data_IF_731686619587
#
_entry.id   IF_731686619587
#
_cell.length_a   1.000
_cell.length_b   1.000
_cell.length_c   1.000
_cell.angle_alpha   90.00
_cell.angle_beta   90.00
_cell.angle_gamma   90.00
#
_symmetry.space_group_name_H-M   'P 1'
#
loop_
_entity.id
_entity.type
_entity.pdbx_description
1 polymer ?
#
# COMPACT_ATOMS: atom_id res chain seq x y z
N UNK A 1 5.37 64.90 41.16
CA UNK A 1 4.43 64.63 40.07
C UNK A 1 4.38 63.01 40.61
N UNK A 2 3.38 62.59 41.14
CA UNK A 2 2.71 60.93 41.42
C UNK A 2 1.83 60.59 41.00
N UNK A 3 2.35 59.21 40.15
CA UNK A 3 1.72 58.58 39.01
C UNK A 3 1.13 57.69 39.90
N UNK A 4 -0.16 57.80 39.92
CA UNK A 4 -1.04 56.84 40.78
C UNK A 4 -0.71 55.44 40.48
N UNK A 5 -0.83 54.63 41.62
CA UNK A 5 -0.44 53.37 41.62
C UNK A 5 -1.36 52.21 41.25
N UNK A 6 -2.26 52.96 41.00
CA UNK A 6 -3.34 51.93 40.77
C UNK A 6 -3.95 52.02 39.00
N UNK A 7 -3.16 53.06 38.49
CA UNK A 7 -3.04 53.00 37.06
C UNK A 7 -1.83 51.57 36.18
N UNK A 8 -1.03 51.94 37.21
CA UNK A 8 0.54 50.52 36.82
C UNK A 8 -0.17 49.37 36.99
N UNK A 9 -1.14 49.45 37.87
CA UNK A 9 -1.80 47.84 38.16
C UNK A 9 -2.25 47.36 37.44
N UNK A 10 -3.80 48.64 36.48
CA UNK A 10 -4.24 47.92 35.62
C UNK A 10 -3.81 47.69 33.98
N UNK A 11 -2.47 48.60 34.16
CA UNK A 11 -1.76 48.37 32.65
C UNK A 11 -1.18 46.98 32.92
N UNK A 12 -0.27 47.00 33.98
CA UNK A 12 0.26 44.78 34.20
C UNK A 12 -0.79 44.18 33.96
N UNK A 13 -2.13 43.99 34.93
CA UNK A 13 -3.07 43.16 34.36
C UNK A 13 -3.47 42.96 32.95
N UNK A 14 -3.84 44.09 31.94
CA UNK A 14 -3.86 44.09 31.00
C UNK A 14 -2.99 43.00 29.99
N UNK A 15 -1.37 43.88 30.06
CA UNK A 15 -0.89 43.24 29.47
C UNK A 15 -0.49 41.57 29.54
N UNK A 16 -1.17 41.03 31.08
CA UNK A 16 -0.06 40.22 31.37
C UNK A 16 -1.91 38.58 30.78
N UNK A 17 -2.91 39.33 30.78
CA UNK A 17 -4.35 38.80 30.25
C UNK A 17 -4.16 38.50 29.02
N UNK A 18 -3.39 39.73 28.42
CA UNK A 18 -3.31 39.59 26.64
C UNK A 18 -1.70 38.10 25.81
N UNK A 19 -0.97 38.42 27.09
CA UNK A 19 0.10 37.22 26.66
C UNK A 19 -0.29 36.08 27.47
N UNK A 20 -1.58 36.09 28.46
CA UNK A 20 -1.55 34.69 28.60
C UNK A 20 -2.39 34.21 27.54
N UNK A 21 -3.46 35.02 27.10
CA UNK A 21 -4.54 34.16 25.94
C UNK A 21 -3.66 34.05 24.93
N UNK A 22 -2.56 34.54 24.34
CA UNK A 22 -1.78 34.21 23.00
C UNK A 22 -0.73 32.99 23.91
N UNK A 23 -0.48 32.62 24.86
CA UNK A 23 0.68 31.59 25.33
C UNK A 23 -0.74 30.32 24.85
N UNK A 24 -1.84 30.71 25.55
CA UNK A 24 -2.69 29.05 25.80
C UNK A 24 -3.25 29.26 23.59
N UNK A 25 -3.58 30.03 23.30
CA UNK A 25 -4.14 29.84 21.76
C UNK A 25 -2.95 29.20 21.46
N UNK A 26 -1.48 29.54 21.35
CA UNK A 26 -0.55 28.59 20.66
C UNK A 26 -0.57 27.20 21.20
N UNK A 27 -0.83 27.09 22.31
CA UNK A 27 -0.68 25.62 23.06
C UNK A 27 -1.70 24.74 22.68
N UNK A 28 -3.17 25.01 22.40
CA UNK A 28 -4.16 24.57 21.46
C UNK A 28 -3.45 24.18 20.44
N UNK A 29 -3.36 25.25 19.49
CA UNK A 29 -2.88 24.93 18.16
C UNK A 29 -1.79 23.99 17.78
N UNK A 30 -0.47 24.22 18.85
CA UNK A 30 0.68 22.95 18.96
C UNK A 30 0.12 21.72 19.01
N UNK A 31 -1.62 21.18 20.58
CA UNK A 31 -2.00 20.33 20.64
C UNK A 31 -2.81 19.58 19.45
N UNK A 32 -3.06 20.67 18.70
CA UNK A 32 -4.53 20.61 17.33
C UNK A 32 -3.66 19.23 16.45
N UNK A 33 -1.95 20.37 16.14
CA UNK A 33 -1.09 19.79 15.22
C UNK A 33 -0.76 18.22 15.36
N UNK A 34 -0.40 18.03 16.70
CA UNK A 34 -0.20 17.12 17.55
C UNK A 34 -1.21 15.64 17.08
N UNK A 35 -2.55 16.05 17.60
CA UNK A 35 -3.45 15.37 17.29
C UNK A 35 -3.49 14.92 16.40
N UNK A 36 -3.82 15.97 14.91
CA UNK A 36 -3.93 15.35 13.14
C UNK A 36 -2.62 14.33 13.16
N UNK A 37 -1.49 14.88 13.47
CA UNK A 37 -0.31 13.72 13.11
C UNK A 37 -0.52 12.86 13.94
N UNK A 38 -1.13 12.08 15.14
CA UNK A 38 -1.39 11.21 15.87
C UNK A 38 -2.17 10.25 14.69
N UNK A 39 -3.34 11.61 14.73
CA UNK A 39 -4.60 10.39 13.29
C UNK A 39 -4.07 10.16 12.15
N UNK A 40 -3.14 10.89 11.74
CA UNK A 40 -2.69 10.47 10.58
C UNK A 40 -1.61 8.84 10.35
N UNK A 41 -0.71 9.29 11.38
CA UNK A 41 -0.10 7.82 11.88
C UNK A 41 -0.49 6.93 12.11
N UNK A 42 -1.86 7.00 12.91
CA UNK A 42 -2.66 5.90 13.46
C UNK A 42 -3.91 5.13 11.74
N UNK A 43 -4.30 6.34 11.04
CA UNK A 43 -5.25 5.91 10.13
C UNK A 43 -3.82 5.22 9.03
N UNK A 44 -3.76 3.63 8.84
CA UNK A 44 -3.19 3.30 7.71
C UNK A 44 -3.58 4.12 6.18
N UNK A 45 -3.28 5.55 6.38
CA UNK A 45 -3.35 6.03 5.25
C UNK A 45 -2.24 5.95 4.03
N UNK A 46 -1.55 4.49 4.05
CA UNK A 46 -0.86 3.84 2.90
C UNK A 46 -2.01 3.69 1.86
N UNK A 47 -2.73 4.34 1.46
CA UNK A 47 -3.48 4.47 0.30
C UNK A 47 -2.28 5.50 -0.39
N UNK A 48 -1.51 4.43 -1.31
CA UNK A 48 -0.99 4.55 -2.53
C UNK A 48 -1.16 5.90 -2.60
N UNK A 49 -0.97 7.19 -2.79
CA UNK A 49 -1.10 8.59 -3.00
C UNK A 49 -0.58 8.51 -4.73
N UNK A 50 0.31 7.48 -5.11
CA UNK A 50 1.06 6.87 -6.13
C UNK A 50 0.77 6.19 -7.22
N UNK A 51 -0.38 5.92 -7.10
CA UNK A 51 -0.88 4.02 -7.36
C UNK A 51 -2.06 4.40 -8.91
N UNK A 52 -2.79 5.24 -8.34
CA UNK A 52 -4.56 5.30 -8.78
C UNK A 52 -4.42 4.87 -10.44
N UNK A 53 -3.18 4.23 -11.28
CA UNK A 53 -3.51 3.83 -12.82
C UNK A 53 -2.34 3.42 -13.16
N UNK A 54 -1.27 2.97 -12.23
CA UNK A 54 -0.06 1.98 -12.66
C UNK A 54 -0.51 0.16 -12.15
N UNK A 55 -1.22 0.48 -10.85
CA UNK A 55 -2.01 -0.75 -10.24
C UNK A 55 -3.12 -1.00 -10.68
N UNK A 56 -3.83 -1.23 -11.68
CA UNK A 56 -5.36 -0.88 -11.61
C UNK A 56 -5.45 -1.25 -12.86
N UNK A 57 -6.58 -2.80 -12.45
CA UNK A 57 -6.78 -3.87 -13.80
C UNK A 57 -8.07 -2.52 -14.28
N UNK A 58 -7.85 -3.03 -15.74
CA UNK A 58 -9.17 -2.55 -16.76
C UNK A 58 -10.79 -3.38 -16.20
N UNK A 59 -11.27 -2.57 -16.18
CA UNK A 59 -13.12 -2.79 -16.21
C UNK A 59 -13.07 -4.13 -17.02
N UNK A 60 -12.79 -3.74 -18.21
CA UNK A 60 -13.04 -5.23 -19.09
C UNK A 60 -12.29 -6.33 -18.31
N UNK A 61 -10.91 -5.91 -17.77
CA UNK A 61 -10.36 -7.61 -17.56
C UNK A 61 -11.19 -8.15 -16.00
N UNK A 62 -11.24 -6.89 -15.29
CA UNK A 62 -12.49 -7.36 -13.94
C UNK A 62 -13.41 -8.02 -14.28
N UNK A 63 -13.99 -7.89 -15.21
CA UNK A 63 -15.32 -8.23 -15.62
C UNK A 63 -15.25 -9.76 -16.39
N UNK A 64 -14.04 -9.94 -17.11
CA UNK A 64 -13.50 -11.23 -17.68
C UNK A 64 -13.38 -12.24 -16.76
N UNK A 65 -12.37 -11.72 -15.81
CA UNK A 65 -12.15 -12.46 -14.41
C UNK A 65 -13.27 -12.94 -13.87
N UNK A 66 -13.96 -12.37 -13.78
CA UNK A 66 -15.29 -12.28 -12.72
C UNK A 66 -16.14 -13.06 -13.03
N UNK A 67 -16.31 -13.08 -14.35
CA UNK A 67 -17.18 -14.07 -15.14
C UNK A 67 -16.35 -15.76 -15.27
N UNK A 68 -15.36 -15.81 -15.12
CA UNK A 68 -14.42 -17.01 -15.07
C UNK A 68 -15.28 -17.94 -14.07
N UNK A 69 -15.91 -19.64 -14.33
CA UNK A 69 -16.16 -20.35 -13.58
C UNK A 69 -15.52 -21.51 -12.96
N UNK A 70 -14.47 -21.37 -13.60
CA UNK A 70 -12.88 -22.43 -13.08
C UNK A 70 -12.10 -21.85 -11.97
N UNK A 71 -11.95 -22.47 -11.31
CA UNK A 71 -11.19 -21.84 -10.08
C UNK A 71 -9.72 -22.20 -10.67
N UNK A 72 -9.53 -20.91 -10.99
CA UNK A 72 -8.14 -20.67 -11.26
C UNK A 72 -6.59 -20.65 -10.30
N UNK A 73 -5.65 -20.86 -10.49
CA UNK A 73 -4.60 -20.36 -9.17
C UNK A 73 -3.25 -19.65 -10.06
N UNK A 74 -3.05 -19.05 -9.89
CA UNK A 74 -1.67 -18.01 -10.54
C UNK A 74 -0.82 -18.34 -9.61
N UNK A 75 0.79 -19.53 -9.75
CA UNK A 75 1.95 -19.50 -9.13
C UNK A 75 2.47 -18.52 -9.46
N UNK A 76 3.11 -17.80 -8.93
CA UNK A 76 4.02 -16.40 -9.25
C UNK A 76 5.66 -17.20 -8.94
N UNK A 77 6.68 -17.44 -9.23
CA UNK A 77 7.88 -18.69 -8.71
C UNK A 77 8.56 -17.45 -8.99
N UNK A 78 9.22 -17.11 -7.92
CA UNK A 78 10.31 -16.40 -7.45
C UNK A 78 11.13 -16.32 -5.96
N UNK A 79 12.39 -16.36 -6.08
CA UNK A 79 13.35 -16.42 -4.85
C UNK A 79 13.02 -15.00 -4.13
N UNK A 80 12.86 -14.87 -2.47
CA UNK A 80 12.45 -13.73 -1.77
C UNK A 80 13.81 -12.29 -1.91
N UNK A 81 13.09 -11.47 -2.66
CA UNK A 81 13.77 -10.44 -2.51
C UNK A 81 14.54 -10.03 -3.98
N UNK A 82 14.01 -11.20 -4.78
CA UNK A 82 14.31 -11.34 -6.24
C UNK A 82 12.89 -11.02 -7.37
N UNK A 83 11.43 -10.32 -6.61
CA UNK A 83 10.73 -9.97 -7.67
C UNK A 83 11.18 -8.75 -8.87
N UNK A 84 10.61 -9.47 -9.90
CA UNK A 84 11.06 -8.53 -10.91
C UNK A 84 10.45 -6.91 -10.82
N UNK A 85 11.30 -6.22 -11.07
CA UNK A 85 10.69 -5.02 -11.67
C UNK A 85 10.95 -4.04 -12.69
N UNK A 86 10.02 -3.56 -12.91
CA UNK A 86 9.99 -2.98 -14.52
C UNK A 86 10.08 -1.60 -14.38
N UNK A 87 10.66 -0.51 -14.84
CA UNK A 87 11.29 0.50 -14.77
C UNK A 87 10.85 1.53 -15.68
N UNK A 88 9.61 2.35 -15.44
CA UNK A 88 9.08 3.01 -16.22
C UNK A 88 9.83 4.50 -16.06
N UNK A 89 10.04 5.01 -17.18
CA UNK A 89 10.69 6.73 -16.82
C UNK A 89 11.24 7.49 -15.62
N UNK A 90 9.77 7.33 -14.58
CA UNK A 90 9.35 7.91 -13.28
C UNK A 90 9.01 6.80 -11.79
N UNK A 91 9.27 5.52 -12.46
CA UNK A 91 8.88 4.80 -11.18
C UNK A 91 9.20 3.16 -11.16
N UNK A 92 9.34 2.85 -10.57
CA UNK A 92 9.63 1.26 -10.64
C UNK A 92 8.38 0.63 -10.25
N UNK A 93 7.57 -0.52 -11.40
CA UNK A 93 6.55 -1.21 -10.82
C UNK A 93 7.16 -2.58 -10.62
N UNK A 94 6.35 -3.38 -9.62
CA UNK A 94 6.61 -4.48 -8.94
C UNK A 94 5.64 -5.25 -9.41
N UNK A 95 6.16 -6.41 -10.43
CA UNK A 95 5.53 -7.21 -11.07
C UNK A 95 4.27 -8.23 -10.02
N UNK A 96 5.07 -8.43 -9.13
CA UNK A 96 4.34 -9.35 -7.85
C UNK A 96 3.01 -8.33 -7.50
N UNK A 97 2.79 -7.16 -7.23
CA UNK A 97 1.55 -5.92 -6.94
C UNK A 97 0.80 -6.06 -8.08
N UNK A 98 1.30 -6.48 -9.40
CA UNK A 98 0.39 -6.45 -10.62
C UNK A 98 -0.21 -7.78 -10.25
N UNK A 99 0.66 -8.84 -9.77
CA UNK A 99 -0.31 -10.59 -9.99
C UNK A 99 -1.28 -10.24 -8.71
N UNK A 100 -0.83 -9.75 -7.32
CA UNK A 100 -1.85 -9.45 -6.66
C UNK A 100 -3.15 -9.04 -6.63
N UNK A 101 -3.39 -8.09 -7.94
CA UNK A 101 -4.70 -7.41 -8.34
C UNK A 101 -5.51 -8.67 -8.87
N UNK A 102 -5.31 -9.56 -9.29
CA UNK A 102 -5.73 -10.86 -9.36
C UNK A 102 -6.22 -11.90 -8.26
N UNK A 103 -5.28 -11.48 -7.06
CA UNK A 103 -6.03 -12.28 -6.28
C UNK A 103 -7.29 -11.95 -5.40
N UNK A 104 -8.30 -13.13 -5.02
CA UNK A 104 -9.59 -13.20 -4.89
C UNK A 104 -10.70 -12.27 -5.70
N UNK A 105 -10.03 -11.87 -7.26
CA UNK A 105 -10.91 -11.21 -8.18
C UNK A 105 -11.61 -12.94 -8.58
N UNK A 106 -12.78 -12.74 -8.19
CA UNK A 106 -13.83 -14.13 -9.24
C UNK A 106 -13.04 -15.25 -8.33
N UNK A 107 -12.88 -16.13 -8.89
CA UNK A 107 -12.67 -17.75 -8.97
C UNK A 107 -10.74 -17.74 -8.73
N UNK A 108 -10.05 -16.50 -9.19
CA UNK A 108 -8.81 -16.13 -9.26
C UNK A 108 -8.02 -16.61 -7.08
N UNK A 109 -7.17 -17.32 -7.54
CA UNK A 109 -6.38 -16.85 -6.53
C UNK A 109 -4.94 -16.73 -6.82
N UNK A 110 -3.92 -15.96 -6.36
CA UNK A 110 -2.61 -16.44 -6.14
C UNK A 110 -1.54 -16.66 -5.33
N UNK A 111 -0.77 -17.00 -5.41
CA UNK A 111 -0.05 -17.90 -4.44
C UNK A 111 1.41 -17.65 -5.23
N UNK A 112 2.38 -17.44 -4.41
CA UNK A 112 4.22 -17.33 -3.65
C UNK A 112 4.80 -18.19 -4.00
N UNK A 113 5.22 -19.12 -4.67
CA UNK A 113 6.45 -19.89 -4.55
C UNK A 113 7.78 -20.06 -4.58
N UNK A 114 8.91 -20.48 -4.15
CA UNK A 114 9.96 -20.17 -3.84
C UNK A 114 10.28 -21.18 -4.79
N UNK A 115 11.29 -21.02 -6.03
CA UNK A 115 11.75 -22.08 -6.90
C UNK A 115 12.31 -23.25 -6.42
N UNK A 116 13.63 -22.32 -5.20
CA UNK A 116 14.50 -22.48 -4.82
C UNK A 116 14.78 -23.45 -3.97
N UNK A 117 13.59 -22.96 -2.59
CA UNK A 117 13.24 -24.10 -1.17
C UNK A 117 12.44 -25.37 -2.07
N UNK A 118 11.58 -25.09 -3.28
CA UNK A 118 10.81 -26.15 -3.48
C UNK A 118 11.04 -26.54 -5.15
N UNK A 119 12.01 -27.21 -5.16
CA UNK A 119 12.28 -27.12 -7.32
C UNK A 119 11.50 -28.37 -7.78
N UNK A 120 10.74 -29.26 -7.00
CA UNK A 120 10.11 -30.30 -7.33
C UNK A 120 8.43 -29.87 -7.66
N UNK A 121 8.03 -28.35 -7.59
CA UNK A 121 6.67 -27.91 -7.51
C UNK A 121 6.67 -27.63 -8.26
N UNK A 122 7.24 -26.80 -9.80
CA UNK A 122 7.01 -26.48 -10.90
C UNK A 122 7.00 -27.70 -12.15
N UNK A 123 7.65 -28.81 -11.69
CA UNK A 123 8.25 -30.37 -12.50
C UNK A 123 6.45 -30.71 -12.53
N UNK A 124 5.44 -30.87 -11.33
CA UNK A 124 4.02 -31.18 -11.67
C UNK A 124 3.33 -30.62 -13.04
N UNK A 125 3.51 -29.31 -13.31
CA UNK A 125 2.64 -28.39 -13.96
C UNK A 125 3.32 -28.19 -15.52
N UNK A 126 4.94 -28.23 -15.77
CA UNK A 126 5.50 -27.86 -16.49
C UNK A 126 7.00 -29.33 -16.91
N UNK A 127 7.12 -29.08 -17.66
CA UNK A 127 8.73 -30.15 -18.22
C UNK A 127 9.81 -29.13 -18.65
N UNK A 128 9.81 -27.60 -18.48
CA UNK A 128 10.28 -26.82 -19.18
C UNK A 128 11.25 -26.47 -17.65
N UNK A 129 12.34 -25.87 -17.94
CA UNK A 129 13.36 -25.88 -16.80
C UNK A 129 13.07 -24.06 -15.95
N UNK A 130 12.05 -24.10 -14.66
CA UNK A 130 11.34 -23.10 -14.36
C UNK A 130 12.58 -21.84 -14.22
N UNK A 131 12.58 -20.55 -14.02
CA UNK A 131 13.81 -19.55 -13.94
C UNK A 131 12.66 -18.94 -12.69
N UNK A 132 13.59 -18.12 -12.51
CA UNK A 132 12.48 -16.51 -10.76
C UNK A 132 12.01 -15.92 -12.36
N UNK A 133 10.86 -15.21 -11.48
CA UNK A 133 10.09 -14.59 -12.03
C UNK A 133 9.29 -15.12 -13.40
N UNK A 134 9.23 -16.45 -13.14
CA UNK A 134 8.06 -16.87 -14.36
C UNK A 134 6.81 -17.22 -13.42
N UNK A 135 6.01 -17.66 -14.25
CA UNK A 135 4.75 -17.99 -13.79
C UNK A 135 3.88 -19.62 -14.04
N UNK A 136 3.18 -19.72 -13.48
CA UNK A 136 2.05 -21.15 -14.27
C UNK A 136 0.82 -20.92 -13.58
N UNK A 137 0.30 -20.82 -14.49
CA UNK A 137 -1.10 -20.68 -14.21
C UNK A 137 -1.89 -21.88 -13.99
N UNK A 138 -2.87 -21.88 -13.38
CA UNK A 138 -3.64 -23.85 -13.25
C UNK A 138 -4.73 -23.53 -12.93
N UNK A 139 -5.64 -24.11 -13.80
CA UNK A 139 -7.01 -24.58 -13.65
C UNK A 139 -7.14 -25.73 -12.74
N UNK A 140 -8.14 -25.40 -11.65
CA UNK A 140 -7.67 -26.33 -10.73
C UNK A 140 -8.60 -27.40 -11.06
N UNK A 141 -9.99 -27.50 -11.80
CA UNK A 141 -11.25 -27.95 -11.79
C UNK A 141 -10.64 -29.12 -13.29
N UNK A 142 -9.43 -28.83 -14.11
CA UNK A 142 -9.36 -29.60 -15.14
C UNK A 142 -7.85 -30.06 -15.30
N UNK A 143 -7.35 -29.47 -14.39
CA UNK A 143 -5.54 -29.94 -13.77
C UNK A 143 -4.99 -29.21 -15.02
N UNK A 144 -5.26 -28.68 -16.09
CA UNK A 144 -4.87 -28.03 -17.16
C UNK A 144 -3.78 -26.89 -16.75
N UNK A 145 -2.07 -26.35 -16.94
CA UNK A 145 -1.10 -25.77 -16.57
C UNK A 145 -0.59 -24.97 -17.91
N UNK A 146 -0.77 -23.68 -17.67
CA UNK A 146 -0.04 -22.86 -18.87
C UNK A 146 1.10 -22.23 -18.14
N UNK A 147 2.64 -22.72 -18.49
CA UNK A 147 3.53 -21.82 -17.97
C UNK A 147 3.84 -20.49 -18.97
N UNK A 148 4.50 -19.65 -17.91
CA UNK A 148 4.78 -18.04 -18.83
C UNK A 148 6.06 -18.00 -18.43
N UNK A 149 7.14 -17.67 -18.89
CA UNK A 149 8.19 -16.93 -18.56
C UNK A 149 8.78 -15.50 -19.50
#
# INVERSE_FOLDING_TARGET
MSRNKNEKKKFASRKFKMGSFQTITMVIVLAVVVLVNVVIARMNWSKDMNSDYLYSLSSDTISYVKGLKDDITIYYLVEDGHEAQTSSYTKTINVENIIKLYDGLGTVKVEKKNPVLYPNFAKKYTSESVQDNDMIVVNNKNGKSQYLS
#
